data_IF_372559154711
#
_entry.id   IF_372559154711
#
_cell.length_a   1.000
_cell.length_b   1.000
_cell.length_c   1.000
_cell.angle_alpha   90.00
_cell.angle_beta   90.00
_cell.angle_gamma   90.00
#
_symmetry.space_group_name_H-M   'P 1'
#
loop_
_entity.id
_entity.type
_entity.pdbx_description
1 polymer ?
#
# COMPACT_ATOMS: atom_id res chain seq x y z
N UNK A 1 -45.20 5.33 -8.59
CA UNK A 1 -46.81 4.76 -8.94
C UNK A 1 -48.27 4.66 -8.02
N UNK A 2 -48.02 4.22 -6.52
CA UNK A 2 -48.44 3.99 -5.51
C UNK A 2 -50.16 5.10 -5.37
N UNK A 3 -49.15 6.38 -5.43
CA UNK A 3 -49.80 8.07 -5.11
C UNK A 3 -50.88 8.08 -6.41
N UNK A 4 -50.32 7.91 -7.67
CA UNK A 4 -51.01 7.90 -9.18
C UNK A 4 -52.44 7.22 -9.14
N UNK A 5 -52.29 6.33 -8.78
CA UNK A 5 -54.00 4.88 -8.44
C UNK A 5 -54.54 5.77 -7.21
N UNK A 6 -54.30 6.25 -5.91
CA UNK A 6 -54.38 6.68 -5.17
C UNK A 6 -55.36 7.89 -5.54
N UNK A 7 -55.33 8.60 -6.63
CA UNK A 7 -55.32 9.87 -7.04
C UNK A 7 -56.50 9.83 -8.08
N UNK A 8 -56.44 8.69 -8.69
CA UNK A 8 -57.61 8.00 -9.84
C UNK A 8 -59.12 7.57 -9.01
N UNK A 9 -58.55 6.82 -8.05
CA UNK A 9 -59.55 6.11 -7.28
C UNK A 9 -60.68 7.30 -6.53
N UNK A 10 -59.88 8.11 -5.81
CA UNK A 10 -60.58 9.39 -5.43
C UNK A 10 -61.37 10.47 -6.51
N UNK A 11 -60.73 10.49 -7.62
CA UNK A 11 -61.74 11.10 -8.81
C UNK A 11 -62.61 10.71 -8.91
N UNK A 12 -62.70 9.17 -9.16
CA UNK A 12 -63.99 8.27 -9.69
C UNK A 12 -65.15 8.29 -8.48
N UNK A 13 -64.81 8.27 -7.21
CA UNK A 13 -65.71 8.68 -6.17
C UNK A 13 -66.52 9.57 -6.33
N UNK A 14 -65.90 10.68 -7.05
CA UNK A 14 -66.45 12.06 -6.46
C UNK A 14 -66.94 12.51 -7.66
N UNK A 15 -67.28 11.69 -8.83
CA UNK A 15 -68.38 11.67 -10.14
C UNK A 15 -69.39 11.02 -9.64
N UNK A 16 -69.32 9.96 -8.77
CA UNK A 16 -70.74 9.01 -8.75
C UNK A 16 -71.67 9.67 -7.48
N UNK A 17 -71.83 10.57 -6.66
CA UNK A 17 -72.95 10.95 -6.17
C UNK A 17 -72.37 12.37 -5.53
N UNK A 18 -72.85 13.32 -6.25
CA UNK A 18 -73.18 14.66 -6.46
C UNK A 18 -74.28 15.07 -5.03
N UNK A 19 -74.05 15.25 -3.77
CA UNK A 19 -74.80 15.26 -2.63
C UNK A 19 -74.60 16.81 -2.52
N UNK A 20 -75.46 17.34 -1.93
CA UNK A 20 -75.29 19.03 -1.96
C UNK A 20 -74.81 19.61 -0.68
N UNK A 21 -73.67 18.91 0.22
CA UNK A 21 -72.87 19.56 0.75
C UNK A 21 -71.48 19.40 0.07
N UNK A 22 -71.23 19.23 -0.84
CA UNK A 22 -69.68 18.83 -1.52
C UNK A 22 -68.66 19.91 -1.26
N UNK A 23 -68.99 21.05 -1.14
CA UNK A 23 -68.07 21.96 -1.48
C UNK A 23 -67.48 21.94 -0.12
N UNK A 24 -67.84 21.93 1.18
CA UNK A 24 -67.54 21.50 2.28
C UNK A 24 -66.27 20.47 1.98
N UNK A 25 -66.62 19.48 1.48
CA UNK A 25 -65.92 18.42 1.51
C UNK A 25 -64.53 18.48 0.52
N UNK A 26 -64.76 19.24 -0.70
CA UNK A 26 -63.80 19.51 -1.56
C UNK A 26 -62.64 20.39 -0.74
N UNK A 27 -63.00 21.23 -0.13
CA UNK A 27 -62.15 22.02 0.49
C UNK A 27 -61.28 21.62 1.70
N UNK A 28 -62.00 20.33 2.30
CA UNK A 28 -61.06 19.48 2.91
C UNK A 28 -60.27 18.75 2.77
N UNK A 29 -60.24 18.36 1.58
CA UNK A 29 -59.66 17.13 0.37
C UNK A 29 -58.85 18.03 -0.01
N UNK A 30 -58.84 19.66 -0.24
CA UNK A 30 -57.42 20.37 -1.06
C UNK A 30 -57.23 20.17 -0.01
N UNK A 31 -57.47 20.89 1.29
CA UNK A 31 -56.40 21.12 2.68
C UNK A 31 -55.49 20.09 2.71
N UNK A 32 -56.11 18.84 3.36
CA UNK A 32 -55.58 18.19 3.71
C UNK A 32 -54.31 17.45 2.77
N UNK A 33 -54.34 17.49 1.43
CA UNK A 33 -53.72 16.99 0.28
C UNK A 33 -52.58 18.09 0.17
N UNK A 34 -52.66 19.65 0.61
CA UNK A 34 -51.49 20.51 0.73
C UNK A 34 -51.28 19.92 2.01
N UNK A 35 -51.13 20.01 3.35
CA UNK A 35 -51.16 19.78 5.04
C UNK A 35 -50.14 18.31 4.26
N UNK A 36 -50.42 17.29 3.48
CA UNK A 36 -49.76 15.78 3.33
C UNK A 36 -48.52 16.44 2.34
N UNK A 37 -48.64 16.84 0.97
CA UNK A 37 -47.51 17.30 0.43
C UNK A 37 -47.02 17.90 1.18
N UNK A 38 -46.92 19.14 1.97
CA UNK A 38 -46.09 20.24 2.86
C UNK A 38 -45.12 19.34 4.07
N UNK A 39 -45.86 18.25 4.84
CA UNK A 39 -45.43 17.29 5.30
C UNK A 39 -44.64 15.98 4.85
N UNK A 40 -44.72 15.55 3.52
CA UNK A 40 -43.68 15.14 2.68
C UNK A 40 -42.45 15.59 2.31
N UNK A 41 -42.64 16.93 1.87
CA UNK A 41 -41.17 18.12 1.63
C UNK A 41 -40.61 18.04 3.18
N UNK A 42 -41.17 18.16 4.34
CA UNK A 42 -40.66 18.60 5.50
C UNK A 42 -39.71 17.22 5.69
N UNK A 43 -40.54 15.95 5.49
CA UNK A 43 -39.41 15.31 5.60
C UNK A 43 -38.79 14.33 4.37
N UNK A 44 -38.92 14.86 3.66
CA UNK A 44 -37.59 14.84 2.40
C UNK A 44 -36.17 15.84 2.93
N UNK A 45 -36.71 17.06 2.87
CA UNK A 45 -36.06 17.77 3.65
C UNK A 45 -35.08 17.34 5.09
N UNK A 46 -35.72 16.95 5.86
CA UNK A 46 -34.71 16.11 7.02
C UNK A 46 -34.24 15.01 7.08
N UNK A 47 -34.91 14.74 5.79
CA UNK A 47 -33.65 12.92 5.81
C UNK A 47 -32.70 13.39 5.02
N UNK A 48 -32.60 14.76 3.92
CA UNK A 48 -31.45 15.09 2.83
C UNK A 48 -30.69 15.76 3.67
N UNK A 49 -30.72 15.79 5.11
CA UNK A 49 -29.68 16.57 6.12
C UNK A 49 -28.68 16.06 7.48
N UNK A 50 -28.48 14.95 6.88
CA UNK A 50 -27.62 14.14 7.39
C UNK A 50 -26.68 13.41 6.85
N UNK A 51 -26.68 12.98 5.41
CA UNK A 51 -25.91 12.16 4.52
C UNK A 51 -25.10 13.12 3.90
N UNK A 52 -24.79 14.17 3.96
CA UNK A 52 -23.04 14.57 3.89
C UNK A 52 -21.83 14.84 4.77
N UNK A 53 -22.65 14.67 5.76
CA UNK A 53 -21.78 14.04 7.03
C UNK A 53 -21.01 12.78 7.60
N UNK A 54 -21.61 11.99 6.88
CA UNK A 54 -20.38 10.96 6.72
C UNK A 54 -19.85 10.88 5.31
N UNK A 55 -19.63 11.85 4.72
CA UNK A 55 -18.20 11.42 3.89
C UNK A 55 -17.19 11.23 4.34
N UNK A 56 -16.63 10.36 4.90
CA UNK A 56 -14.86 9.55 5.54
C UNK A 56 -14.21 10.96 4.55
N UNK A 57 -13.66 11.43 5.40
CA UNK A 57 -12.74 12.43 4.61
C UNK A 57 -11.60 11.75 3.84
N UNK A 58 -11.65 11.36 2.61
CA UNK A 58 -10.73 10.67 2.24
C UNK A 58 -9.88 11.97 1.74
N UNK A 59 -8.61 12.14 2.36
CA UNK A 59 -8.03 13.31 2.40
C UNK A 59 -7.11 13.16 0.88
N UNK A 60 -6.86 14.23 0.03
CA UNK A 60 -6.48 14.45 -0.96
C UNK A 60 -5.40 14.00 -0.82
N UNK A 61 -4.74 13.42 -2.06
CA UNK A 61 -3.39 13.29 -2.62
C UNK A 61 -2.80 14.75 -2.81
N UNK A 62 -1.59 14.84 -2.05
CA UNK A 62 -1.17 16.06 -1.84
C UNK A 62 0.37 15.91 -2.84
N UNK A 63 0.55 16.96 -3.52
CA UNK A 63 1.95 17.04 -4.74
C UNK A 63 2.26 18.55 -3.81
N UNK A 64 3.76 18.33 -3.36
CA UNK A 64 4.13 19.91 -2.76
C UNK A 64 5.44 19.74 -4.10
N UNK A 65 5.15 20.54 -4.79
CA UNK A 65 6.20 21.32 -5.83
C UNK A 65 7.41 22.03 -4.73
N UNK A 66 8.84 21.90 -5.41
CA UNK A 66 10.18 22.77 -5.49
C UNK A 66 10.13 24.22 -4.84
N UNK A 67 8.82 25.12 -5.41
CA UNK A 67 8.60 26.14 -5.14
C UNK A 67 8.04 26.74 -4.11
N UNK A 68 7.40 25.52 -2.89
CA UNK A 68 6.41 25.34 -1.84
C UNK A 68 5.35 25.46 -2.34
N UNK A 69 4.93 25.11 -3.42
CA UNK A 69 3.47 25.44 -4.01
C UNK A 69 2.69 24.05 -3.44
N UNK A 70 1.70 23.65 -3.19
CA UNK A 70 1.07 22.37 -3.03
C UNK A 70 -0.67 22.52 -3.85
N UNK A 71 -0.18 21.08 -4.40
CA UNK A 71 -1.92 20.79 -4.92
C UNK A 71 -2.19 19.57 -4.66
N UNK A 72 -3.93 19.69 -4.56
CA UNK A 72 -4.44 18.52 -3.92
C UNK A 72 -5.24 17.73 -4.85
N UNK A 73 -5.05 16.70 -4.72
CA UNK A 73 -6.50 15.65 -6.11
C UNK A 73 -7.18 14.86 -5.60
N UNK A 74 -7.82 14.25 -6.62
CA UNK A 74 -8.47 13.03 -5.63
C UNK A 74 -8.53 11.83 -6.35
N UNK A 75 -7.84 11.70 -7.37
CA UNK A 75 -7.10 10.89 -8.08
C UNK A 75 -5.75 10.59 -8.40
N UNK A 76 -5.25 9.19 -8.54
CA UNK A 76 -3.88 8.82 -8.58
C UNK A 76 -3.81 9.38 -10.14
N UNK A 77 -4.44 9.22 -10.98
CA UNK A 77 -3.70 9.88 -12.31
C UNK A 77 -3.96 11.21 -12.41
N UNK A 78 -4.27 12.33 -11.80
CA UNK A 78 -4.40 13.25 -12.26
C UNK A 78 -3.04 14.16 -11.16
N UNK A 79 -2.84 13.19 -10.01
CA UNK A 79 -1.45 13.55 -9.16
C UNK A 79 -0.60 12.86 -9.89
N UNK A 80 -0.34 11.97 -10.58
CA UNK A 80 0.61 11.63 -11.50
C UNK A 80 1.29 12.10 -13.04
N UNK A 81 -0.04 12.89 -13.12
CA UNK A 81 -0.25 13.59 -14.32
C UNK A 81 0.56 15.06 -14.05
N UNK A 82 0.16 15.90 -12.70
CA UNK A 82 0.66 16.91 -12.71
C UNK A 82 2.05 16.61 -11.94
N UNK A 83 3.07 15.47 -12.20
CA UNK A 83 4.64 15.10 -11.73
C UNK A 83 5.14 16.34 -12.19
N UNK A 84 6.05 17.09 -11.36
CA UNK A 84 7.29 18.34 -11.97
C UNK A 84 8.62 17.55 -10.77
N UNK A 85 9.98 17.47 -11.63
CA UNK A 85 10.80 17.07 -11.27
C UNK A 85 11.21 17.85 -9.73
N UNK A 86 11.69 16.87 -8.56
CA UNK A 86 11.74 17.38 -7.44
C UNK A 86 10.29 17.56 -6.57
N UNK A 87 9.16 17.28 -7.09
CA UNK A 87 8.20 16.98 -6.55
C UNK A 87 7.96 15.77 -5.04
N UNK A 88 7.63 16.29 -4.27
CA UNK A 88 6.89 15.16 -3.28
C UNK A 88 5.01 15.31 -3.21
N UNK A 89 4.91 13.63 -3.21
CA UNK A 89 3.85 12.98 -3.03
C UNK A 89 2.98 12.85 -2.10
N UNK A 90 2.61 12.82 -1.72
CA UNK A 90 1.84 12.49 -0.09
C UNK A 90 0.32 11.69 -0.50
N UNK A 91 0.60 10.36 -0.51
CA UNK A 91 -1.04 9.41 -0.90
C UNK A 91 -1.34 8.92 0.42
N UNK A 92 -2.36 9.68 1.25
CA UNK A 92 -3.30 9.44 2.34
C UNK A 92 -3.85 7.78 2.60
N UNK A 93 -4.33 7.37 3.89
CA UNK A 93 -4.56 6.26 3.83
C UNK A 93 -6.11 5.62 2.24
N UNK A 94 -6.27 4.68 2.12
CA UNK A 94 -7.11 4.67 0.86
C UNK A 94 -6.87 3.84 0.00
N UNK A 95 -7.67 3.28 -1.14
CA UNK A 95 -7.71 2.30 -2.36
C UNK A 95 -7.74 3.30 -3.43
N UNK A 96 -6.64 2.95 -3.86
CA UNK A 96 -6.54 3.96 -5.19
C UNK A 96 -6.23 3.06 -6.06
N UNK A 97 -6.84 3.47 -7.77
CA UNK A 97 -6.13 2.98 -9.40
C UNK A 97 -5.67 4.18 -9.84
N UNK A 98 -4.34 3.55 -10.67
CA UNK A 98 -3.38 4.15 -11.38
C UNK A 98 -3.68 3.38 -12.69
N UNK A 99 -4.11 4.22 -13.57
CA UNK A 99 -4.58 3.65 -14.65
C UNK A 99 -2.94 3.65 -15.64
N UNK A 100 -3.03 2.59 -16.49
CA UNK A 100 -1.57 2.36 -17.70
C UNK A 100 -1.38 2.92 -18.51
N UNK A 101 -1.91 4.70 -18.27
CA UNK A 101 -1.73 5.45 -19.52
C UNK A 101 -0.11 6.25 -19.66
N UNK A 102 0.18 6.40 -20.71
CA UNK A 102 1.37 7.21 -21.22
C UNK A 102 2.26 8.31 -19.89
N UNK A 103 0.80 9.11 -19.87
CA UNK A 103 0.65 10.18 -18.32
C UNK A 103 1.14 9.99 -17.31
N UNK A 104 0.60 8.87 -17.01
CA UNK A 104 0.30 8.37 -15.18
C UNK A 104 1.64 7.69 -15.15
N UNK A 105 3.04 8.09 -15.93
CA UNK A 105 4.69 7.01 -15.60
C UNK A 105 5.30 8.46 -14.87
N UNK A 106 6.05 7.56 -14.28
CA UNK A 106 6.77 8.70 -13.40
C UNK A 106 7.65 8.77 -14.71
N UNK A 107 8.01 9.82 -14.86
CA UNK A 107 9.38 10.73 -15.96
C UNK A 107 10.21 11.45 -15.61
N UNK A 108 10.01 12.01 -14.15
CA UNK A 108 11.01 12.78 -13.39
C UNK A 108 11.45 12.67 -12.28
N UNK A 109 12.20 12.81 -11.35
CA UNK A 109 12.44 13.00 -9.98
C UNK A 109 11.61 13.07 -8.87
N UNK A 110 10.66 12.35 -8.38
CA UNK A 110 10.10 12.61 -7.13
C UNK A 110 10.30 11.55 -6.30
N UNK A 111 9.57 11.87 -4.83
CA UNK A 111 9.10 11.18 -3.70
C UNK A 111 7.89 10.88 -3.37
N UNK A 112 7.80 9.43 -3.42
CA UNK A 112 6.18 9.08 -3.45
C UNK A 112 6.11 8.60 -1.95
N UNK A 113 5.47 9.22 -1.25
CA UNK A 113 5.12 8.72 0.21
C UNK A 113 3.62 8.04 0.64
N UNK A 114 3.15 6.92 0.80
CA UNK A 114 1.73 6.51 1.27
C UNK A 114 2.02 6.62 2.45
N UNK A 115 0.93 6.12 3.18
CA UNK A 115 0.36 6.29 4.52
C UNK A 115 0.74 5.05 5.11
N UNK A 116 1.78 3.91 4.51
CA UNK A 116 1.71 2.77 5.33
C UNK A 116 1.51 2.09 4.20
N UNK A 117 2.03 0.60 4.03
CA UNK A 117 1.69 -0.96 3.28
C UNK A 117 1.33 -1.60 3.98
N UNK A 118 1.16 -1.94 4.87
CA UNK A 118 0.16 -2.88 5.97
C UNK A 118 -0.22 -2.95 6.77
N UNK A 119 -2.01 -3.57 6.89
CA UNK A 119 -2.86 -3.31 8.25
C UNK A 119 -1.77 -3.81 9.49
N UNK A 120 -1.66 -3.53 10.45
CA UNK A 120 -1.45 -3.61 11.95
C UNK A 120 -2.61 -3.74 12.72
N UNK A 121 -2.79 -4.78 13.35
CA UNK A 121 -3.80 -4.95 14.55
C UNK A 121 -5.28 -4.55 14.16
N UNK A 122 -6.01 -3.79 14.27
CA UNK A 122 -7.23 -3.05 13.93
C UNK A 122 -7.02 -1.99 13.06
N UNK A 123 -6.05 -1.59 12.72
CA UNK A 123 -5.89 -0.26 11.61
C UNK A 123 -5.77 -0.97 10.31
N UNK A 124 -7.07 -0.20 9.38
CA UNK A 124 -7.04 -0.31 8.32
C UNK A 124 -6.38 0.11 7.66
N UNK A 125 -5.67 1.25 8.00
CA UNK A 125 -5.49 2.52 7.57
C UNK A 125 -3.78 3.06 7.02
N UNK A 126 -3.72 2.12 6.01
CA UNK A 126 -3.06 2.23 4.96
C UNK A 126 -3.16 2.90 3.17
N UNK A 127 -1.90 2.94 2.82
CA UNK A 127 -2.08 3.49 1.10
C UNK A 127 -2.00 1.95 0.21
N UNK A 128 -3.07 2.01 -0.27
CA UNK A 128 -3.25 0.67 -1.54
C UNK A 128 -3.41 1.10 -2.93
N UNK A 129 -2.85 1.02 -3.99
CA UNK A 129 -2.78 1.03 -4.83
C UNK A 129 -2.98 -0.20 -6.29
N UNK A 130 -4.17 -0.10 -6.85
CA UNK A 130 -4.16 -1.10 -8.15
C UNK A 130 -4.18 -0.29 -9.06
N UNK A 131 -3.03 -0.73 -10.23
CA UNK A 131 -2.19 -0.70 -11.46
C UNK A 131 -0.83 -0.55 -11.01
N UNK A 132 0.16 -0.42 -11.91
CA UNK A 132 1.50 -0.64 -12.18
C UNK A 132 2.31 0.91 -12.07
N UNK A 133 3.08 0.60 -10.66
CA UNK A 133 4.24 2.22 -11.13
C UNK A 133 5.09 1.93 -11.87
N UNK A 134 5.19 2.49 -12.95
CA UNK A 134 6.07 2.66 -13.90
C UNK A 134 7.24 3.86 -14.17
N UNK A 135 8.50 3.35 -13.56
CA UNK A 135 9.61 4.92 -13.81
C UNK A 135 10.32 4.85 -14.89
N UNK A 136 10.04 5.62 -15.64
CA UNK A 136 10.45 5.60 -17.29
C UNK A 136 12.36 6.50 -16.97
N UNK A 137 12.52 6.75 -18.04
CA UNK A 137 13.91 8.18 -17.91
C UNK A 137 13.32 9.15 -17.91
N UNK A 138 14.28 9.84 -17.07
CA UNK A 138 13.81 11.08 -16.36
C UNK A 138 13.60 10.89 -14.72
N UNK A 139 13.43 9.63 -14.61
CA UNK A 139 12.85 8.73 -13.02
C UNK A 139 14.05 8.55 -12.16
N UNK A 140 14.97 8.90 -12.30
CA UNK A 140 16.67 8.95 -11.35
C UNK A 140 16.37 9.69 -10.22
N UNK A 141 16.73 8.94 -9.31
CA UNK A 141 16.91 9.41 -7.76
C UNK A 141 15.70 9.43 -7.13
N UNK A 142 14.74 8.82 -7.71
CA UNK A 142 12.94 8.71 -7.03
C UNK A 142 12.89 7.86 -6.15
N UNK A 143 12.38 8.17 -5.08
CA UNK A 143 11.86 7.36 -3.81
C UNK A 143 10.04 7.19 -3.66
N UNK A 144 10.09 5.62 -3.18
CA UNK A 144 9.06 4.73 -3.62
C UNK A 144 9.05 4.88 -2.34
N UNK A 145 7.81 4.62 -0.84
CA UNK A 145 7.68 4.12 0.22
C UNK A 145 6.48 4.34 0.57
N UNK A 146 6.64 3.66 1.85
CA UNK A 146 5.18 3.46 2.36
C UNK A 146 3.98 3.14 2.10
N UNK A 147 3.70 2.28 1.00
CA UNK A 147 2.32 1.95 0.04
C UNK A 147 2.79 0.21 -0.19
N UNK A 148 1.38 -0.06 -0.62
CA UNK A 148 0.70 -1.45 -0.90
C UNK A 148 0.61 -1.00 -2.19
N UNK A 149 1.56 -2.05 -3.21
CA UNK A 149 0.68 -1.71 -4.46
C UNK A 149 0.41 -3.55 -4.59
N UNK A 150 -0.70 -3.71 -5.37
CA UNK A 150 -1.88 -5.36 -5.72
C UNK A 150 -1.28 -5.50 -7.37
N UNK A 151 -0.61 -5.09 -7.75
CA UNK A 151 0.23 -4.17 -8.91
C UNK A 151 1.82 -4.63 -9.02
N UNK A 152 2.45 -4.50 -10.66
CA UNK A 152 3.93 -4.37 -10.25
C UNK A 152 4.58 -2.69 -10.11
N UNK A 153 6.18 -2.50 -9.75
CA UNK A 153 6.76 -1.40 -9.81
C UNK A 153 7.86 -1.76 -10.88
N UNK A 154 7.61 -1.06 -11.92
CA UNK A 154 8.77 -1.65 -13.68
C UNK A 154 9.23 0.03 -13.21
N UNK A 155 10.61 -0.48 -12.85
CA UNK A 155 11.96 0.65 -13.62
C UNK A 155 12.39 -0.12 -14.71
N UNK A 156 12.12 0.65 -15.81
CA UNK A 156 12.86 0.77 -17.43
C UNK A 156 14.22 1.14 -17.33
N UNK A 157 14.82 0.96 -18.52
CA UNK A 157 16.46 1.06 -18.94
C UNK A 157 16.74 2.40 -18.35
N UNK A 158 17.69 3.38 -18.59
CA UNK A 158 18.47 3.95 -17.90
C UNK A 158 17.88 5.05 -16.71
N UNK A 159 17.07 4.14 -16.30
CA UNK A 159 16.60 4.76 -14.42
C UNK A 159 17.75 4.68 -13.60
N UNK A 160 17.97 5.16 -12.88
CA UNK A 160 19.45 4.79 -12.11
C UNK A 160 18.52 5.34 -10.77
N UNK A 161 19.12 5.29 -9.73
CA UNK A 161 19.54 5.73 -8.10
C UNK A 161 18.03 5.66 -6.96
N UNK A 162 17.55 4.78 -7.70
CA UNK A 162 15.55 4.48 -7.25
C UNK A 162 16.10 3.82 -5.87
N UNK A 163 14.84 4.33 -4.82
CA UNK A 163 14.85 4.08 -3.57
C UNK A 163 13.56 3.39 -3.20
N UNK A 164 13.18 2.25 -3.59
CA UNK A 164 12.26 1.50 -2.64
C UNK A 164 12.03 0.77 -1.72
N UNK A 165 11.50 1.19 -0.51
CA UNK A 165 11.42 1.64 1.13
C UNK A 165 10.43 1.26 1.85
N UNK A 166 9.99 -0.14 2.56
CA UNK A 166 9.42 -0.11 3.17
C UNK A 166 7.62 -0.15 2.16
N UNK A 167 7.79 -1.10 1.27
CA UNK A 167 6.80 -1.32 0.67
C UNK A 167 6.06 -3.15 1.08
N UNK A 168 4.68 -3.21 0.26
CA UNK A 168 3.90 -4.86 0.24
C UNK A 168 3.64 -4.15 -1.37
N UNK A 169 4.28 -5.31 -2.13
CA UNK A 169 4.67 -5.02 -3.41
C UNK A 169 3.98 -6.84 -4.05
N UNK A 170 3.51 -7.08 -5.03
CA UNK A 170 3.63 -8.10 -5.75
C UNK A 170 4.94 -8.86 -6.73
N UNK A 171 5.60 -7.51 -7.08
CA UNK A 171 6.39 -7.77 -7.93
C UNK A 171 7.13 -6.32 -8.30
N UNK A 172 8.25 -6.15 -8.22
CA UNK A 172 9.51 -4.95 -8.92
C UNK A 172 10.31 -6.04 -9.65
N UNK A 173 10.75 -5.33 -11.03
CA UNK A 173 11.11 -5.36 -11.94
C UNK A 173 12.10 -4.21 -12.45
N UNK A 174 13.13 -4.42 -12.73
CA UNK A 174 14.47 -3.51 -13.46
C UNK A 174 14.53 -4.02 -15.18
N UNK A 175 14.87 -3.09 -15.55
CA UNK A 175 14.74 -3.94 -17.30
C UNK A 175 16.17 -3.96 -17.65
N UNK A 176 17.23 -3.61 -17.40
CA UNK A 176 18.18 -3.25 -17.94
C UNK A 176 19.86 -2.95 -16.95
N UNK A 177 21.13 -3.86 -17.15
CA UNK A 177 22.24 -2.96 -16.32
C UNK A 177 22.54 -2.19 -16.10
N UNK A 178 21.61 -1.07 -16.95
CA UNK A 178 21.82 0.74 -16.66
C UNK A 178 20.86 1.43 -15.29
N UNK A 179 20.33 0.27 -14.58
CA UNK A 179 19.53 0.56 -13.30
C UNK A 179 20.54 0.18 -12.33
N UNK A 180 21.66 1.22 -12.76
CA UNK A 180 22.60 1.29 -10.80
C UNK A 180 22.11 2.30 -10.16
N UNK A 181 22.44 1.70 -8.99
CA UNK A 181 22.10 2.28 -7.67
C UNK A 181 21.29 2.53 -7.15
N UNK A 182 20.39 1.12 -7.67
CA UNK A 182 19.13 1.33 -7.61
C UNK A 182 19.15 0.43 -5.78
N UNK A 183 18.00 0.65 -5.17
CA UNK A 183 18.08 0.18 -3.70
C UNK A 183 16.14 -0.37 -3.59
N UNK A 184 16.34 -1.92 -2.59
CA UNK A 184 14.74 -2.78 -2.36
C UNK A 184 15.29 -2.91 -1.14
N UNK A 185 14.58 -2.43 -0.20
CA UNK A 185 14.84 -2.40 1.59
C UNK A 185 13.57 -2.62 2.04
N UNK A 186 13.51 -3.14 3.84
CA UNK A 186 12.35 -3.00 4.80
C UNK A 186 11.66 -3.39 3.94
N UNK A 187 11.58 -4.23 2.61
CA UNK A 187 10.51 -4.41 1.89
C UNK A 187 9.20 -5.98 2.32
N UNK A 188 8.09 -5.67 1.85
CA UNK A 188 7.60 -7.60 1.63
C UNK A 188 6.97 -7.77 0.16
N UNK A 189 7.90 -8.08 -0.92
CA UNK A 189 8.08 -8.38 -2.09
C UNK A 189 6.92 -10.32 -2.45
N UNK A 190 5.67 -9.89 -2.07
CA UNK A 190 5.19 -11.16 -3.14
C UNK A 190 5.34 -12.10 -3.58
N UNK A 191 5.62 -11.74 -4.97
CA UNK A 191 6.46 -12.64 -5.72
C UNK A 191 7.65 -12.83 -5.90
N UNK A 192 8.01 -11.07 -6.60
CA UNK A 192 10.09 -11.17 -6.60
C UNK A 192 9.96 -9.73 -7.12
N UNK A 193 11.65 -9.56 -7.14
CA UNK A 193 12.65 -8.60 -7.46
C UNK A 193 13.45 -9.28 -8.39
N UNK A 194 13.17 -8.82 -9.89
CA UNK A 194 14.06 -9.22 -11.40
C UNK A 194 14.87 -8.34 -11.92
N UNK A 195 16.08 -8.55 -11.69
CA UNK A 195 16.86 -7.52 -12.82
C UNK A 195 16.98 -8.02 -13.92
N UNK A 196 15.96 -8.81 -14.61
CA UNK A 196 16.18 -9.93 -16.09
C UNK A 196 17.98 -9.99 -16.28
N UNK A 197 18.44 -10.67 -15.53
CA UNK A 197 19.68 -10.90 -15.33
C UNK A 197 20.88 -10.13 -15.86
N UNK A 198 20.58 -8.74 -15.18
CA UNK A 198 21.57 -7.60 -15.69
C UNK A 198 21.78 -6.34 -14.94
N UNK A 199 20.53 -6.25 -14.16
CA UNK A 199 20.46 -5.26 -13.12
C UNK A 199 21.47 -5.42 -12.21
N UNK A 200 22.50 -4.06 -11.37
CA UNK A 200 22.84 -4.25 -10.07
C UNK A 200 22.46 -3.50 -9.08
N UNK A 201 21.26 -4.29 -8.71
CA UNK A 201 20.02 -3.70 -7.56
C UNK A 201 20.58 -4.50 -6.21
N UNK A 202 20.66 -3.31 -5.19
CA UNK A 202 21.41 -3.81 -4.01
C UNK A 202 19.54 -4.61 -3.07
N UNK A 203 19.34 -5.41 -2.80
CA UNK A 203 17.77 -6.05 -2.01
C UNK A 203 18.45 -6.15 -0.79
N UNK A 204 17.98 -5.39 0.30
CA UNK A 204 18.33 -5.59 1.75
C UNK A 204 17.17 -5.76 2.65
N UNK A 205 17.15 -6.47 3.83
CA UNK A 205 16.21 -6.53 4.60
C UNK A 205 14.82 -6.66 4.22
N UNK A 206 14.39 -7.44 3.00
CA UNK A 206 13.10 -8.45 2.26
C UNK A 206 13.10 -9.39 3.16
N UNK A 207 11.29 -9.69 3.15
CA UNK A 207 11.16 -10.93 3.26
C UNK A 207 9.98 -10.80 0.96
N UNK A 208 10.92 -11.81 0.80
CA UNK A 208 10.80 -12.00 -1.14
C UNK A 208 10.22 -13.24 -1.26
N UNK A 209 9.41 -13.71 -2.22
CA UNK A 209 9.35 -14.88 -2.70
C UNK A 209 10.56 -15.31 -3.47
N UNK A 210 11.01 -14.75 -4.50
CA UNK A 210 12.43 -15.02 -5.18
C UNK A 210 12.97 -13.38 -5.77
N UNK A 211 14.39 -13.55 -5.70
CA UNK A 211 15.28 -12.63 -5.98
C UNK A 211 15.82 -12.89 -7.20
N UNK A 212 16.08 -12.81 -8.17
CA UNK A 212 16.96 -13.19 -9.77
C UNK A 212 16.73 -12.32 -10.75
N UNK A 213 18.10 -12.52 -11.13
CA UNK A 213 18.65 -12.01 -12.63
C UNK A 213 19.14 -10.42 -12.07
N UNK A 214 19.83 -10.30 -10.59
CA UNK A 214 20.78 -9.14 -9.94
C UNK A 214 22.35 -9.22 -10.67
N UNK A 215 22.97 -8.70 -11.11
CA UNK A 215 24.24 -8.68 -11.66
C UNK A 215 24.99 -7.51 -11.16
N UNK A 216 26.50 -8.24 -10.53
CA UNK A 216 26.74 -7.07 -9.97
C UNK A 216 26.12 -6.52 -8.27
N UNK A 217 24.91 -6.79 -7.91
CA UNK A 217 24.27 -6.07 -6.51
C UNK A 217 24.75 -7.08 -5.65
N UNK A 218 23.99 -6.79 -4.65
CA UNK A 218 23.99 -6.88 -3.20
C UNK A 218 22.81 -7.82 -2.21
N UNK A 219 22.33 -8.89 -2.43
CA UNK A 219 21.51 -9.65 -1.75
C UNK A 219 21.59 -9.54 0.10
N UNK A 220 21.38 -9.19 0.47
CA UNK A 220 21.52 -9.38 2.49
C UNK A 220 20.09 -9.28 3.29
N UNK A 221 20.50 -10.13 4.33
CA UNK A 221 19.44 -10.19 5.77
C UNK A 221 18.22 -10.26 5.00
N UNK A 222 17.82 -11.41 3.58
CA UNK A 222 16.20 -11.62 3.30
C UNK A 222 15.78 -12.62 4.01
N UNK A 223 14.88 -13.07 3.92
CA UNK A 223 13.87 -14.15 3.99
C UNK A 223 13.44 -14.83 2.60
N UNK A 224 13.54 -15.81 1.96
CA UNK A 224 13.22 -16.21 0.35
C UNK A 224 12.25 -16.81 0.18
N UNK A 225 11.11 -17.12 0.09
CA UNK A 225 10.06 -17.84 -0.49
C UNK A 225 9.81 -18.26 -1.76
N UNK A 226 10.70 -19.52 -1.60
CA UNK A 226 10.99 -20.67 -2.60
C UNK A 226 9.86 -21.81 -2.88
N UNK A 227 8.99 -21.86 -3.57
CA UNK A 227 8.00 -22.89 -3.81
C UNK A 227 6.76 -22.47 -4.17
N UNK A 228 6.36 -23.04 -5.16
CA UNK A 228 5.10 -23.25 -5.95
C UNK A 228 4.88 -23.05 -7.33
N UNK A 229 5.45 -24.24 -8.15
CA UNK A 229 5.82 -23.92 -9.46
C UNK A 229 7.42 -23.83 -9.50
N UNK A 230 7.67 -24.76 -10.43
CA UNK A 230 9.16 -25.13 -11.11
C UNK A 230 9.93 -24.07 -11.49
N UNK A 231 10.87 -23.07 -10.89
CA UNK A 231 11.82 -22.37 -10.98
C UNK A 231 13.34 -22.59 -10.00
N UNK A 232 14.38 -23.11 -10.96
CA UNK A 232 15.47 -23.37 -9.40
C UNK A 232 15.80 -21.89 -9.06
N UNK A 233 16.03 -21.75 -7.49
CA UNK A 233 16.77 -20.58 -6.86
C UNK A 233 17.62 -19.96 -7.26
N UNK A 234 17.11 -18.46 -7.67
CA UNK A 234 18.91 -17.73 -8.75
C UNK A 234 18.83 -18.04 -9.82
N UNK A 235 17.82 -18.04 -10.67
CA UNK A 235 17.97 -17.88 -12.15
C UNK A 235 18.70 -16.11 -12.34
N UNK A 236 19.97 -16.55 -12.43
CA UNK A 236 20.71 -15.58 -12.93
C UNK A 236 20.98 -14.14 -12.38
N UNK A 237 21.33 -14.83 -11.33
CA UNK A 237 22.12 -13.86 -10.09
C UNK A 237 23.65 -13.68 -10.22
N UNK A 238 24.44 -12.84 -11.13
CA UNK A 238 25.70 -12.99 -11.65
C UNK A 238 26.62 -11.66 -11.29
N UNK A 239 28.21 -12.71 -10.71
CA UNK A 239 28.79 -11.42 -9.49
C UNK A 239 27.99 -10.89 -8.93
N UNK A 240 27.51 -11.44 -7.97
CA UNK A 240 26.61 -10.72 -7.14
C UNK A 240 27.05 -11.22 -5.69
N UNK A 241 27.04 -10.03 -4.68
CA UNK A 241 27.35 -10.86 -3.06
C UNK A 241 26.08 -11.45 -2.26
N UNK A 242 25.76 -12.30 -1.93
CA UNK A 242 24.99 -12.99 -1.17
C UNK A 242 25.06 -13.26 0.22
N UNK A 243 24.64 -12.50 1.31
CA UNK A 243 24.53 -12.91 2.47
C UNK A 243 23.80 -12.59 3.72
N UNK A 244 23.48 -13.43 4.66
CA UNK A 244 23.00 -13.50 6.01
C UNK A 244 21.45 -13.52 5.26
N UNK A 245 21.16 -14.44 4.08
CA UNK A 245 19.87 -15.04 3.95
C UNK A 245 19.49 -16.03 4.36
N UNK A 246 18.02 -16.58 4.55
CA UNK A 246 17.39 -17.23 4.91
C UNK A 246 16.35 -17.57 3.53
N UNK A 247 16.34 -19.16 3.63
CA UNK A 247 15.39 -19.91 2.04
C UNK A 247 14.78 -20.52 3.38
N UNK A 248 13.05 -20.38 3.10
CA UNK A 248 11.69 -21.50 3.28
C UNK A 248 11.62 -22.34 2.35
N UNK A 249 12.75 -22.88 1.89
CA UNK A 249 12.76 -24.06 0.94
C UNK A 249 14.39 -24.38 1.30
N UNK A 250 14.58 -25.56 1.84
CA UNK A 250 15.33 -26.59 2.50
C UNK A 250 16.19 -27.43 1.10
N UNK A 251 14.98 -27.72 0.22
CA UNK A 251 15.29 -28.90 -0.71
C UNK A 251 15.76 -28.16 -2.10
N UNK A 252 15.63 -26.91 -2.38
CA UNK A 252 15.51 -26.68 -3.75
C UNK A 252 17.21 -26.19 -3.52
N UNK A 253 17.81 -26.78 -4.95
CA UNK A 253 18.75 -26.03 -5.29
C UNK A 253 19.60 -24.67 -5.57
N UNK A 254 20.53 -24.19 -5.53
CA UNK A 254 20.78 -22.63 -5.88
C UNK A 254 21.69 -22.58 -7.36
N UNK A 255 20.80 -21.59 -8.32
CA UNK A 255 21.63 -21.60 -9.50
C UNK A 255 22.37 -20.30 -9.51
N UNK A 256 22.76 -20.31 -8.77
CA UNK A 256 23.88 -19.09 -8.84
C UNK A 256 25.50 -19.17 -9.60
N UNK A 257 25.95 -18.08 -10.55
CA UNK A 257 27.08 -17.87 -11.09
C UNK A 257 28.13 -17.15 -10.96
N UNK A 258 29.27 -16.97 -10.56
CA UNK A 258 30.38 -16.15 -10.25
C UNK A 258 29.67 -15.04 -8.73
N UNK A 259 28.97 -15.84 -7.91
CA UNK A 259 28.68 -15.11 -6.14
C UNK A 259 29.37 -15.51 -5.49
N UNK A 260 29.66 -14.62 -4.55
CA UNK A 260 30.11 -14.57 -3.21
C UNK A 260 28.73 -14.84 -2.09
N UNK A 261 29.28 -16.01 -1.79
CA UNK A 261 27.90 -16.75 -0.36
C UNK A 261 29.08 -16.01 0.88
N UNK A 262 27.81 -15.36 1.67
CA UNK A 262 28.53 -15.57 3.52
C UNK A 262 27.61 -15.35 4.31
N UNK A 263 27.72 -16.63 5.10
CA UNK A 263 26.49 -16.57 6.34
C UNK A 263 25.09 -17.27 5.87
N UNK A 264 24.96 -17.68 4.64
CA UNK A 264 23.57 -18.04 4.24
C UNK A 264 23.00 -19.17 4.73
N UNK A 265 21.70 -19.08 4.77
CA UNK A 265 20.80 -20.76 5.32
C UNK A 265 19.99 -20.92 3.94
N UNK A 266 20.20 -21.25 2.87
CA UNK A 266 19.58 -21.76 1.93
C UNK A 266 19.60 -22.56 1.38
N UNK A 267 18.72 -23.33 0.87
CA UNK A 267 18.96 -24.61 0.04
C UNK A 267 19.06 -26.13 0.21
N UNK A 268 19.78 -26.79 -0.23
CA UNK A 268 20.16 -28.24 0.11
C UNK A 268 21.19 -28.34 1.05
N UNK A 269 22.00 -27.58 0.48
CA UNK A 269 23.31 -27.52 1.10
C UNK A 269 24.15 -25.84 1.52
N UNK A 270 23.39 -25.31 2.47
CA UNK A 270 23.45 -24.00 3.12
C UNK A 270 24.54 -23.97 4.11
N UNK A 271 25.71 -22.38 4.07
CA UNK A 271 26.86 -22.63 4.61
C UNK A 271 26.55 -22.77 6.33
N UNK A 272 25.37 -22.31 6.79
CA UNK A 272 24.20 -22.43 8.37
C UNK A 272 23.21 -23.13 8.29
N UNK A 273 23.41 -24.49 8.60
CA UNK A 273 22.65 -25.48 8.61
C UNK A 273 21.63 -25.49 9.07
N UNK A 274 20.24 -25.61 8.94
CA UNK A 274 18.82 -25.52 9.28
C UNK A 274 18.88 -26.46 10.83
N UNK A 275 17.91 -26.00 11.54
CA UNK A 275 17.99 -26.93 12.96
C UNK A 275 17.20 -27.71 12.17
N UNK A 276 17.50 -29.14 12.97
CA UNK A 276 16.74 -30.47 12.84
C UNK A 276 14.75 -30.67 12.88
N UNK A 277 14.46 -29.71 13.95
CA UNK A 277 12.86 -29.34 12.99
C UNK A 277 12.44 -28.72 12.20
N UNK A 278 13.65 -28.39 11.15
CA UNK A 278 13.40 -27.29 9.62
C UNK A 278 12.65 -25.81 10.32
N UNK A 279 12.26 -25.28 9.59
CA UNK A 279 11.76 -23.80 9.91
C UNK A 279 10.82 -23.51 10.80
N UNK A 280 10.09 -24.23 11.10
CA UNK A 280 9.21 -24.34 12.55
C UNK A 280 10.20 -24.13 14.04
N UNK A 281 11.41 -25.39 13.87
CA UNK A 281 11.85 -25.03 14.98
C UNK A 281 13.29 -24.02 14.68
N UNK A 282 13.09 -23.16 13.75
CA UNK A 282 13.85 -21.87 13.46
C UNK A 282 13.43 -20.50 13.98
N UNK A 283 12.25 -20.07 13.60
CA UNK A 283 11.47 -18.83 14.15
C UNK A 283 10.43 -19.00 15.18
N UNK A 284 10.39 -18.07 16.03
CA UNK A 284 9.40 -17.66 16.94
C UNK A 284 8.07 -18.03 16.43
N UNK A 285 7.66 -17.51 15.56
CA UNK A 285 6.19 -18.39 14.67
C UNK A 285 6.63 -18.80 13.28
N UNK A 286 6.34 -19.45 12.96
CA UNK A 286 5.54 -19.83 11.46
C UNK A 286 4.86 -20.63 10.80
N UNK A 287 4.01 -19.92 9.70
CA UNK A 287 2.85 -20.81 9.24
C UNK A 287 3.31 -20.70 7.56
N UNK A 288 3.52 -21.76 7.23
CA UNK A 288 4.17 -22.46 5.66
C UNK A 288 2.77 -22.19 4.76
N UNK A 289 1.72 -22.23 5.27
CA UNK A 289 0.43 -21.77 4.08
C UNK A 289 0.37 -20.99 3.83
N UNK A 290 0.69 -19.83 4.58
CA UNK A 290 1.10 -18.46 4.20
C UNK A 290 2.31 -17.34 4.55
N UNK A 291 3.20 -17.19 4.30
CA UNK A 291 4.58 -16.71 4.80
C UNK A 291 4.78 -15.40 4.64
N UNK A 292 4.17 -15.25 3.77
CA UNK A 292 4.27 -13.46 3.44
C UNK A 292 3.36 -13.18 4.66
N UNK A 293 2.00 -13.47 5.40
CA UNK A 293 1.49 -12.93 6.53
C UNK A 293 2.07 -12.80 7.39
N UNK A 294 2.46 -11.51 7.89
CA UNK A 294 3.05 -10.85 9.14
C UNK A 294 2.43 -11.23 10.53
N UNK A 295 0.95 -10.88 9.84
CA UNK A 295 -0.02 -11.22 11.27
C UNK A 295 0.29 -12.54 11.77
N UNK A 296 0.48 -13.97 11.03
CA UNK A 296 0.68 -15.21 11.23
C UNK A 296 2.08 -15.66 11.38
N UNK A 297 2.52 -14.59 10.77
CA UNK A 297 4.06 -15.37 11.51
C UNK A 297 5.01 -14.02 12.13
N UNK A 298 6.37 -14.88 13.05
CA UNK A 298 7.27 -13.72 13.96
C UNK A 298 8.48 -14.66 13.12
N UNK A 299 9.28 -13.75 12.06
CA UNK A 299 10.09 -14.19 11.75
C UNK A 299 12.23 -13.98 12.29
N UNK A 300 11.71 -13.54 13.73
CA UNK A 300 12.60 -13.89 14.78
C UNK A 300 12.48 -14.90 15.03
N UNK A 301 14.43 -15.10 15.18
CA UNK A 301 15.03 -16.15 15.22
C UNK A 301 15.02 -16.51 16.49
N UNK A 302 14.25 -18.40 17.03
CA UNK A 302 14.49 -18.91 18.31
C UNK A 302 15.66 -18.85 18.68
N UNK A 303 15.67 -18.57 20.28
CA UNK A 303 17.41 -18.21 20.93
C UNK A 303 17.87 -19.63 21.02
N UNK A 304 19.38 -19.68 20.32
CA UNK A 304 20.76 -20.89 20.54
C UNK A 304 20.19 -21.47 19.23
N UNK A 305 19.24 -20.99 17.97
CA UNK A 305 19.12 -21.95 16.63
C UNK A 305 20.12 -21.26 15.93
N UNK A 306 20.95 -21.63 14.79
CA UNK A 306 21.83 -21.91 14.06
C UNK A 306 22.21 -20.34 13.80
N UNK A 307 21.15 -19.87 12.87
CA UNK A 307 21.25 -18.57 12.16
C UNK A 307 21.24 -17.60 13.68
N UNK A 308 21.69 -17.68 15.02
CA UNK A 308 21.86 -16.77 15.84
C UNK A 308 23.29 -16.04 16.00
N UNK A 309 22.85 -14.82 16.10
CA UNK A 309 24.89 -14.24 15.78
C UNK A 309 25.95 -14.80 14.79
N UNK A 310 24.65 -15.26 14.03
CA UNK A 310 26.06 -16.29 12.42
C UNK A 310 25.78 -15.03 11.83
N UNK A 311 25.84 -14.21 11.32
CA UNK A 311 25.82 -12.95 10.27
C UNK A 311 27.18 -12.45 10.52
N UNK A 312 27.62 -11.99 9.12
CA UNK A 312 28.82 -11.28 8.68
C UNK A 312 29.23 -10.34 9.31
N UNK A 313 28.37 -9.59 10.33
CA UNK A 313 28.76 -8.52 11.72
C UNK A 313 28.33 -9.22 12.93
N UNK A 314 28.09 -10.15 13.28
CA UNK A 314 28.04 -11.07 14.36
C UNK A 314 26.44 -10.87 15.02
N UNK A 315 25.36 -10.03 14.30
CA UNK A 315 24.19 -10.26 14.28
C UNK A 315 23.26 -11.76 14.10
N UNK A 316 22.39 -11.80 14.03
CA UNK A 316 21.29 -12.91 13.61
C UNK A 316 21.25 -12.23 12.18
N UNK A 317 20.65 -13.55 11.26
CA UNK A 317 21.09 -13.84 9.33
C UNK A 317 19.32 -13.61 9.44
N UNK A 318 19.11 -13.10 8.38
CA UNK A 318 17.60 -12.81 7.81
C UNK A 318 16.97 -11.17 8.24
N UNK A 319 16.14 -11.46 8.05
CA UNK A 319 14.95 -9.87 8.25
C UNK A 319 15.56 -8.83 9.04
N UNK A 320 15.60 -9.72 10.57
CA UNK A 320 16.03 -8.90 11.71
C UNK A 320 17.54 -8.75 12.19
N UNK A 321 18.02 -9.49 11.22
CA UNK A 321 19.88 -9.29 11.20
C UNK A 321 20.13 -8.14 11.33
N UNK A 322 20.02 -7.53 9.97
CA UNK A 322 19.93 -5.86 9.37
C UNK A 322 19.41 -5.16 10.21
N UNK A 323 19.37 -3.75 9.91
CA UNK A 323 18.18 -2.94 9.97
C UNK A 323 17.02 -2.20 9.37
N UNK A 324 16.33 -1.78 9.92
CA UNK A 324 15.24 -0.36 9.67
C UNK A 324 13.66 -1.38 8.99
N UNK A 325 13.69 -3.11 8.72
CA UNK A 325 12.57 -3.94 8.71
C UNK A 325 11.80 -3.86 9.82
N UNK A 326 10.22 -3.03 9.51
CA UNK A 326 9.25 -2.79 10.82
C UNK A 326 8.28 -3.80 10.19
N UNK A 327 7.80 -4.44 11.05
CA UNK A 327 6.22 -5.30 10.51
C UNK A 327 5.01 -4.72 10.30
N UNK A 328 4.88 -3.65 11.27
CA UNK A 328 4.00 -3.22 10.94
C UNK A 328 3.53 -2.15 9.77
N UNK A 329 5.05 -1.92 9.20
CA UNK A 329 4.60 -1.17 7.76
C UNK A 329 3.84 -0.22 7.96
N UNK A 330 4.28 0.46 9.04
CA UNK A 330 3.44 1.92 9.28
C UNK A 330 4.33 2.94 8.53
N UNK A 331 3.68 4.17 8.06
CA UNK A 331 4.32 5.37 7.66
C UNK A 331 5.52 5.22 7.84
N UNK A 332 6.56 5.82 6.77
CA UNK A 332 8.08 6.39 7.26
C UNK A 332 7.73 7.54 7.50
N UNK A 333 7.07 8.39 7.21
CA UNK A 333 6.76 9.86 7.66
C UNK A 333 5.42 9.92 9.05
N UNK A 334 5.87 10.87 9.92
CA UNK A 334 4.96 11.47 10.85
C UNK A 334 3.24 11.31 10.45
N UNK A 335 2.20 11.12 11.21
CA UNK A 335 1.26 11.00 10.91
C UNK A 335 -0.06 11.92 12.05
N UNK A 336 -0.50 13.15 11.34
CA UNK A 336 -1.33 13.59 12.40
C UNK A 336 -2.62 12.48 13.29
N UNK A 337 -2.92 12.17 13.77
CA UNK A 337 -3.64 10.79 14.57
C UNK A 337 -4.78 12.15 15.26
N UNK A 338 -4.55 12.80 15.63
CA UNK A 338 -5.77 13.56 16.40
C UNK A 338 -5.96 15.09 15.66
N UNK A 339 -6.70 15.37 14.81
CA UNK A 339 -6.82 16.90 14.65
C UNK A 339 -8.35 17.60 14.73
N UNK A 340 -8.52 18.33 16.14
CA UNK A 340 -9.39 18.96 16.73
C UNK A 340 -9.10 20.71 16.19
N UNK A 341 -9.73 21.13 15.67
CA UNK A 341 -9.87 22.48 15.24
C UNK A 341 -11.19 23.23 15.90
N UNK A 342 -11.00 24.10 16.93
CA UNK A 342 -12.64 24.62 17.20
C UNK A 342 -13.38 25.11 16.22
N UNK A 343 -14.64 25.41 16.18
CA UNK A 343 -15.32 25.69 15.09
C UNK A 343 -15.36 27.47 14.91
N UNK A 344 -14.28 28.23 16.36
CA UNK A 344 -14.89 29.14 16.45
C UNK A 344 -13.53 30.07 17.42
N UNK A 345 -13.46 31.04 17.67
CA UNK A 345 -12.29 31.79 18.32
C UNK A 345 -13.23 31.65 19.14
N UNK A 346 -12.10 31.68 20.90
CA UNK A 346 -12.88 32.00 21.89
C UNK A 346 -13.30 33.86 22.50
N UNK A 347 -13.57 33.67 23.16
CA UNK A 347 -13.63 35.37 23.88
C UNK A 347 -12.79 36.58 23.74
N UNK A 348 -11.22 35.45 23.42
CA UNK A 348 -10.04 36.76 23.26
C UNK A 348 -9.73 36.16 21.64
N UNK A 349 -10.52 36.07 20.89
CA UNK A 349 -9.94 35.57 19.72
C UNK A 349 -9.16 34.92 19.22
N UNK A 350 -9.00 33.56 20.10
CA UNK A 350 -7.81 32.31 19.89
C UNK A 350 -9.05 31.48 19.14
N UNK A 351 -8.05 30.56 18.86
CA UNK A 351 -8.69 29.43 17.76
C UNK A 351 -7.86 28.50 18.81
N UNK A 352 -8.78 27.05 19.27
CA UNK A 352 -7.90 26.25 20.06
C UNK A 352 -7.98 24.91 18.90
N UNK A 353 -6.96 24.91 19.05
CA UNK A 353 -6.04 23.61 18.05
C UNK A 353 -5.68 22.99 18.70
N UNK A 354 -5.84 21.44 18.63
CA UNK A 354 -5.26 20.50 19.37
C UNK A 354 -5.00 19.20 18.05
N UNK A 355 -3.27 19.35 17.83
CA UNK A 355 -2.83 18.45 17.12
C UNK A 355 -1.66 17.29 17.52
N UNK A 356 -2.47 15.94 17.42
CA UNK A 356 -1.76 14.73 18.06
C UNK A 356 -0.82 14.36 16.98
N UNK A 357 0.62 14.18 16.79
CA UNK A 357 1.67 13.82 15.87
C UNK A 357 1.94 12.12 16.58
N UNK A 358 1.64 11.55 15.58
CA UNK A 358 2.51 9.85 15.88
C UNK A 358 3.61 9.81 14.63
N UNK A 359 4.66 9.91 15.23
CA UNK A 359 6.42 9.50 15.00
C UNK A 359 6.75 8.06 14.84
N UNK A 360 7.05 7.59 13.78
CA UNK A 360 7.84 6.47 14.13
C UNK A 360 9.14 6.21 14.29
#
# INVERSE_FOLDING_TARGET
MRAIVLNRWLESLYKENPLEGSVDLLIMIRSLRWGLLSLSLLFFSMLSMPLRAQQLYTSPITVQYTDGKVSYFDTLDEAFMALKAGCVVYIPSGSYTLSSKEETKVKCQVAIYGAGCRPYGKDTDYTRITGDIILKEGASSSIIMGLRSESHIYVEANVKNILIKNVDVNYISFSSESNTGCVVTSSVIRYSVSGNGKAPVQVTNCLAGYIGGIKGGEIANCILRGGGYSYSNYNWSYSSLLRNNIGLSMTNGKSISNCQEECNMVGAQPQIPYPSGGLEALFEKYDASDPFNLSKNNYRLKKGVSGTNAGTDGKDIGLYGGSGFDDSGRAPIPKIKIREIAPQTDEQDRLKVKIEVIAN
#
